data_IF_385271229773
#
_entry.id   IF_385271229773
#
_cell.length_a   1.000
_cell.length_b   1.000
_cell.length_c   1.000
_cell.angle_alpha   90.00
_cell.angle_beta   90.00
_cell.angle_gamma   90.00
#
_symmetry.space_group_name_H-M   'P 1'
#
loop_
_entity.id
_entity.type
_entity.pdbx_description
1 polymer ?
#
# COMPACT_ATOMS: atom_id res chain seq x y z
N UNK A 1 -12.27 0.74 -8.84
CA UNK A 1 -13.50 0.42 -7.72
C UNK A 1 -14.90 1.18 -7.35
N UNK A 2 -15.70 1.17 -6.84
CA UNK A 2 -16.81 2.16 -6.56
C UNK A 2 -16.78 2.84 -5.55
N UNK A 3 -16.06 2.38 -4.45
CA UNK A 3 -16.06 3.47 -3.09
C UNK A 3 -14.77 4.04 -3.84
N UNK A 4 -13.60 3.66 -4.69
CA UNK A 4 -12.58 5.00 -5.30
C UNK A 4 -13.31 6.27 -6.26
N UNK A 5 -14.24 6.05 -7.48
CA UNK A 5 -15.59 6.72 -8.08
C UNK A 5 -16.05 7.74 -6.90
N UNK A 6 -16.30 6.91 -5.55
CA UNK A 6 -17.78 7.42 -5.07
C UNK A 6 -16.39 9.01 -3.93
N UNK A 7 -15.21 8.54 -3.92
CA UNK A 7 -14.57 9.25 -3.18
C UNK A 7 -13.96 10.87 -4.09
N UNK A 8 -13.57 10.10 -5.48
CA UNK A 8 -13.20 11.21 -6.08
C UNK A 8 -14.04 11.85 -6.67
N UNK A 9 -15.27 11.68 -6.53
CA UNK A 9 -16.42 12.45 -7.36
C UNK A 9 -16.66 13.76 -6.46
N UNK A 10 -16.60 12.96 -4.90
CA UNK A 10 -16.81 14.09 -3.48
C UNK A 10 -15.69 14.90 -3.10
N UNK A 11 -14.70 15.00 -3.91
CA UNK A 11 -13.12 15.36 -3.71
C UNK A 11 -12.13 14.93 -2.29
N UNK A 12 -12.62 13.71 -2.29
CA UNK A 12 -12.16 13.26 -0.59
C UNK A 12 -10.83 12.25 -1.39
N UNK A 13 -10.11 12.60 -0.31
CA UNK A 13 -8.73 11.54 -0.95
C UNK A 13 -8.48 10.56 -0.26
N UNK A 14 -8.36 9.23 -1.19
CA UNK A 14 -8.51 7.54 -0.66
C UNK A 14 -6.76 6.88 -1.06
N UNK A 15 -6.59 6.11 -0.28
CA UNK A 15 -5.40 5.27 -0.39
C UNK A 15 -5.71 3.95 -0.30
N UNK A 16 -6.24 3.13 -1.68
CA UNK A 16 -6.71 2.45 -1.72
C UNK A 16 -5.95 0.73 -1.40
N UNK A 17 -6.83 -0.05 -0.66
CA UNK A 17 -6.17 -1.61 -0.43
C UNK A 17 -5.70 -2.57 -1.93
N UNK A 18 -4.65 -2.48 -1.90
CA UNK A 18 -3.87 -3.22 -2.96
C UNK A 18 -3.06 -4.52 -2.55
N UNK A 19 -2.61 -5.43 -3.15
CA UNK A 19 -2.00 -6.71 -2.62
C UNK A 19 -0.99 -7.69 -4.05
N UNK A 20 -1.33 -7.22 -5.12
CA UNK A 20 -1.13 -8.24 -6.24
C UNK A 20 -0.98 -6.82 -7.10
N UNK A 21 -0.04 -7.37 -8.45
CA UNK A 21 0.00 -6.51 -9.49
C UNK A 21 -1.48 -5.91 -10.24
N UNK A 22 -2.57 -6.79 -10.42
CA UNK A 22 -3.80 -6.36 -10.99
C UNK A 22 -4.37 -5.47 -10.22
N UNK A 23 -4.32 -5.23 -9.22
CA UNK A 23 -5.25 -4.44 -7.87
C UNK A 23 -4.27 -2.94 -8.06
N UNK A 24 -2.61 -2.87 -8.22
CA UNK A 24 -1.89 -1.90 -8.50
C UNK A 24 -2.25 -1.03 -9.51
N UNK A 25 -2.59 -2.04 -11.01
CA UNK A 25 -3.06 -1.46 -12.22
C UNK A 25 -4.40 -0.97 -12.05
N UNK A 26 -4.97 -1.79 -11.79
CA UNK A 26 -6.76 -1.14 -11.61
C UNK A 26 -6.67 0.35 -10.75
N UNK A 27 -5.61 0.81 -9.81
CA UNK A 27 -5.50 1.82 -9.16
C UNK A 27 -4.60 2.85 -9.87
N UNK A 28 -3.63 2.72 -10.71
CA UNK A 28 -3.24 3.45 -11.42
C UNK A 28 -3.64 3.91 -12.64
N UNK A 29 -4.91 2.93 -13.55
CA UNK A 29 -6.04 3.35 -14.68
C UNK A 29 -7.35 4.59 -13.67
N UNK A 30 -6.64 4.70 -12.17
CA UNK A 30 -7.84 5.88 -11.37
C UNK A 30 -6.80 6.78 -11.09
N UNK A 31 -5.55 6.96 -11.50
CA UNK A 31 -4.59 7.77 -11.42
C UNK A 31 -4.23 8.07 -9.90
N UNK A 32 -4.23 7.03 -9.70
CA UNK A 32 -3.55 6.49 -7.69
C UNK A 32 -2.68 6.02 -7.45
N UNK A 33 -1.21 6.68 -7.13
CA UNK A 33 -0.09 6.41 -6.98
C UNK A 33 0.38 5.77 -5.91
N UNK A 34 -0.43 6.96 -4.32
CA UNK A 34 -0.36 6.69 -2.83
C UNK A 34 -1.02 5.21 -2.73
N UNK A 35 -0.79 3.98 -2.75
CA UNK A 35 -1.91 2.63 -2.90
C UNK A 35 -1.28 2.41 -0.96
N UNK A 36 -2.37 1.19 -0.44
CA UNK A 36 -2.44 0.62 0.98
C UNK A 36 -2.17 -0.76 0.70
N UNK A 37 -1.21 -1.11 1.12
CA UNK A 37 -0.32 -3.02 0.89
C UNK A 37 -1.09 -3.61 1.61
N UNK A 38 -2.12 -4.11 1.56
CA UNK A 38 -3.12 -4.89 2.63
C UNK A 38 -3.74 -6.30 2.56
N UNK A 39 -3.64 -7.22 3.25
CA UNK A 39 -2.80 -7.64 4.77
C UNK A 39 -1.42 -7.83 4.30
N UNK A 40 -0.25 -6.93 4.67
CA UNK A 40 0.83 -6.82 4.80
C UNK A 40 1.71 -8.32 4.74
N UNK A 41 1.91 -8.95 5.74
CA UNK A 41 2.09 -10.03 6.16
C UNK A 41 1.75 -11.08 4.99
N UNK A 42 0.19 -11.72 5.59
CA UNK A 42 -0.02 -12.71 4.53
C UNK A 42 -0.09 -12.09 3.42
N UNK A 43 0.26 -11.19 2.70
CA UNK A 43 0.28 -11.11 1.50
C UNK A 43 1.78 -11.10 1.16
N UNK A 44 3.01 -12.06 1.67
CA UNK A 44 4.45 -12.44 1.32
C UNK A 44 5.11 -11.30 1.76
N UNK A 45 4.62 -10.08 2.38
CA UNK A 45 5.44 -9.57 3.29
C UNK A 45 6.31 -8.40 2.77
N UNK A 46 7.50 -8.06 3.30
CA UNK A 46 8.43 -7.54 2.71
C UNK A 46 9.10 -7.87 0.94
N UNK A 47 9.32 -9.38 1.47
CA UNK A 47 9.57 -9.51 -0.39
C UNK A 47 7.97 -8.90 -1.31
N UNK A 48 7.21 -9.19 -1.19
CA UNK A 48 6.13 -8.88 -2.05
C UNK A 48 6.31 -7.34 -2.16
N UNK A 49 6.43 -6.75 -1.25
CA UNK A 49 6.82 -5.21 -1.22
C UNK A 49 7.85 -4.37 -2.17
N UNK A 50 8.94 -5.12 -2.05
CA UNK A 50 9.58 -4.93 -2.86
C UNK A 50 9.42 -5.49 -4.26
N UNK A 51 9.05 -6.83 -4.55
CA UNK A 51 8.77 -7.28 -6.09
C UNK A 51 7.43 -6.21 -6.94
N UNK A 52 6.87 -5.46 -6.18
CA UNK A 52 5.75 -4.55 -6.42
C UNK A 52 5.98 -3.25 -6.77
N UNK A 53 7.72 -2.66 -6.14
CA UNK A 53 7.84 -1.41 -6.28
C UNK A 53 9.13 -1.69 -7.75
N UNK A 54 9.21 -2.98 -7.98
CA UNK A 54 10.69 -2.87 -8.54
C UNK A 54 9.45 -2.97 -10.65
N UNK A 55 8.49 -3.35 -10.95
CA UNK A 55 8.19 -2.89 -11.74
C UNK A 55 7.55 -1.55 -11.56
N UNK A 56 6.76 -1.49 -10.12
CA UNK A 56 5.99 -0.19 -10.43
C UNK A 56 6.77 1.00 -9.86
N UNK A 57 8.19 2.03 -10.56
CA UNK A 57 8.56 3.17 -9.92
C UNK A 57 7.47 4.40 -10.05
N UNK A 58 6.72 4.50 -9.90
CA UNK A 58 5.80 5.79 -9.51
C UNK A 58 4.55 5.60 -7.93
N UNK A 59 4.46 4.25 -7.72
CA UNK A 59 4.05 4.08 -6.82
C UNK A 59 4.47 4.22 -5.39
N UNK A 60 4.25 4.65 -4.27
CA UNK A 60 4.06 4.65 -2.99
C UNK A 60 3.46 3.73 -2.25
N UNK A 61 3.54 2.86 -0.95
CA UNK A 61 2.99 2.00 -0.38
C UNK A 61 2.81 2.09 0.67
N UNK A 62 1.94 1.99 1.72
CA UNK A 62 1.56 1.96 3.24
C UNK A 62 1.43 0.55 3.26
N UNK A 63 2.28 -0.52 4.13
CA UNK A 63 2.08 -1.69 4.31
C UNK A 63 1.07 -1.51 5.95
N UNK A 64 0.60 -2.37 5.84
CA UNK A 64 -0.94 -2.68 6.90
C UNK A 64 -0.93 -3.76 7.24
N UNK A 65 -1.74 -4.59 8.29
CA UNK A 65 -1.72 -5.86 8.86
C UNK A 65 -0.68 -7.00 9.00
N UNK A 66 -0.04 -7.28 10.19
CA UNK A 66 0.67 -8.11 10.54
C UNK A 66 2.23 -7.10 10.93
N UNK A 67 2.56 -6.02 10.88
CA UNK A 67 3.00 -4.87 11.18
C UNK A 67 3.24 -4.94 12.83
N UNK A 68 4.41 -4.89 13.57
CA UNK A 68 4.88 -4.32 14.77
C UNK A 68 5.99 -3.95 15.24
N UNK A 69 6.42 -3.45 16.51
CA UNK A 69 7.82 -3.08 16.60
C UNK A 69 8.91 -4.25 16.43
N UNK A 70 8.34 -5.20 16.25
CA UNK A 70 10.17 -6.06 15.76
C UNK A 70 10.01 -5.75 14.02
N UNK A 71 9.19 -5.69 13.07
CA UNK A 71 9.59 -5.64 11.90
C UNK A 71 9.40 -4.48 11.19
N UNK A 72 8.71 -3.31 12.00
CA UNK A 72 8.30 -1.84 11.43
C UNK A 72 9.55 -1.35 10.86
N UNK A 73 10.82 -1.45 11.41
CA UNK A 73 12.17 -0.68 10.37
C UNK A 73 12.47 -1.14 9.57
N UNK A 74 12.10 -2.59 9.11
CA UNK A 74 12.82 -3.24 7.83
C UNK A 74 11.56 -2.79 6.97
N UNK A 75 10.34 -2.70 7.00
CA UNK A 75 9.44 -1.99 6.10
C UNK A 75 9.55 -0.54 6.14
N UNK A 76 9.49 0.19 6.90
CA UNK A 76 9.98 1.76 6.63
C UNK A 76 11.76 2.11 6.15
N UNK A 77 12.21 0.82 5.70
CA UNK A 77 14.24 1.41 4.95
C UNK A 77 13.93 1.16 3.51
N UNK A 78 12.39 0.66 3.31
CA UNK A 78 12.43 0.15 1.74
C UNK A 78 12.15 1.73 1.03
N UNK A 79 12.79 1.67 -0.14
CA UNK A 79 12.45 3.65 -0.62
C UNK A 79 11.06 3.25 -0.94
N UNK A 80 10.06 4.09 -1.00
CA UNK A 80 8.74 4.67 -1.51
C UNK A 80 7.67 3.89 -0.52
N UNK A 81 8.08 3.15 0.98
CA UNK A 81 7.28 2.68 1.88
C UNK A 81 7.25 4.18 2.64
N UNK A 82 6.12 4.94 2.43
CA UNK A 82 5.77 6.46 3.15
C UNK A 82 5.69 5.96 4.49
N UNK A 83 4.48 5.17 4.69
CA UNK A 83 4.18 5.37 6.10
C UNK A 83 3.66 3.64 6.46
N UNK A 84 3.71 2.59 7.44
CA UNK A 84 3.18 1.62 8.19
C UNK A 84 1.91 2.15 9.08
N UNK A 85 1.00 1.25 8.51
CA UNK A 85 -0.25 0.88 9.74
C UNK A 85 -0.14 -0.33 10.80
N UNK A 86 -0.56 -0.09 11.57
CA UNK A 86 -0.56 -0.78 13.16
C UNK A 86 -1.34 -0.56 14.07
N UNK A 87 -1.44 -1.78 14.82
CA UNK A 87 -2.85 -1.33 15.75
C UNK A 87 -2.35 -1.18 17.33
N UNK A 88 -1.13 -1.42 16.99
CA UNK A 88 -0.10 -1.30 18.71
C UNK A 88 0.59 -0.17 19.04
N UNK A 89 0.55 0.68 18.07
CA UNK A 89 0.79 2.09 18.21
C UNK A 89 -0.20 2.59 19.30
N UNK A 90 -0.12 2.29 20.32
CA UNK A 90 -0.69 3.05 21.47
C UNK A 90 -0.35 3.59 22.64
#
# INVERSE_FOLDING_TARGET
>A
PNTVKACQEIGIDIVPGVNNPSTVEAALEMGLTTLKFFPAEASGGINMVKSLLAPYTDIELMPTGGINPANIKDYLAIPRVLACGGTWMV
#
